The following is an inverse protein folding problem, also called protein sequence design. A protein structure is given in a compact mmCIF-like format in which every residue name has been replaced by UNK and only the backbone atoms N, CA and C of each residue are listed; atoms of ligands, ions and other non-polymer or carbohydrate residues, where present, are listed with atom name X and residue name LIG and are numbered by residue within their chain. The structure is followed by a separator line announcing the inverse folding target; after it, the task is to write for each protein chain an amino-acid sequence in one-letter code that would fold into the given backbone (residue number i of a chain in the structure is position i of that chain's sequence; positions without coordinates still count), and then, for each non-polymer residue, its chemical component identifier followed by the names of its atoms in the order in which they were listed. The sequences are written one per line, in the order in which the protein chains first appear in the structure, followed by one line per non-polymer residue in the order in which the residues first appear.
data_IF_986589274279
#
_entry.id   IF_986589274279
#
_cell.length_a   1.000
_cell.length_b   1.000
_cell.length_c   1.000
_cell.angle_alpha   90.00
_cell.angle_beta   90.00
_cell.angle_gamma   90.00
#
_symmetry.space_group_name_H-M   'P 1'
#
loop_
_entity.id
_entity.type
_entity.pdbx_description
1 polymer ?
#
# COMPACT_ATOMS: atom_id res chain seq x y z
N UNK A 1 -11.96 -18.03 10.81
CA UNK A 1 -10.86 -17.80 9.21
C UNK A 1 -10.03 -16.85 9.83
N UNK A 2 -10.19 -15.91 10.88
CA UNK A 2 -9.19 -15.31 11.14
C UNK A 2 -7.36 -15.62 11.66
N UNK A 3 -7.71 -16.51 12.10
CA UNK A 3 -6.11 -17.55 12.77
C UNK A 3 -5.30 -18.00 11.86
N UNK A 4 -6.20 -18.36 10.50
CA UNK A 4 -5.83 -18.84 9.25
C UNK A 4 -4.75 -18.16 8.44
N UNK A 5 -5.46 -16.75 7.90
CA UNK A 5 -4.31 -15.56 7.76
C UNK A 5 -3.88 -14.86 8.39
N UNK A 6 -3.80 -14.63 9.67
CA UNK A 6 -2.64 -13.82 10.33
C UNK A 6 -1.80 -14.94 10.24
N UNK A 7 -1.77 -16.25 10.14
CA UNK A 7 -0.64 -17.35 10.78
C UNK A 7 0.04 -17.34 8.96
N UNK A 8 -0.46 -16.77 8.12
CA UNK A 8 -0.11 -17.41 6.78
C UNK A 8 0.69 -15.95 6.65
N UNK A 9 0.22 -14.94 6.87
CA UNK A 9 0.79 -13.81 6.83
C UNK A 9 2.11 -13.30 7.79
N UNK A 10 2.12 -14.18 8.80
CA UNK A 10 3.36 -14.24 9.79
C UNK A 10 4.46 -14.94 9.00
N UNK A 11 3.90 -16.37 8.47
CA UNK A 11 4.98 -17.35 7.79
C UNK A 11 5.70 -16.26 6.47
N UNK A 12 4.99 -15.57 5.76
CA UNK A 12 5.16 -15.02 4.86
C UNK A 12 6.19 -13.85 5.00
N UNK A 13 6.02 -12.99 6.21
CA UNK A 13 6.68 -11.47 6.33
C UNK A 13 8.13 -12.17 7.10
N UNK A 14 7.86 -14.08 7.89
CA UNK A 14 9.12 -14.44 8.41
C UNK A 14 10.11 -14.52 7.36
N UNK A 15 10.08 -15.23 6.26
CA UNK A 15 10.42 -15.94 4.48
C UNK A 15 10.89 -14.66 4.15
N UNK A 16 10.26 -13.43 4.03
CA UNK A 16 10.44 -12.35 3.16
C UNK A 16 11.59 -11.43 4.04
N UNK A 17 11.78 -11.20 4.95
CA UNK A 17 13.26 -10.83 5.49
C UNK A 17 14.04 -11.62 5.76
N UNK A 18 13.72 -12.80 6.33
CA UNK A 18 15.07 -13.86 5.61
C UNK A 18 15.64 -14.07 4.25
N UNK A 19 14.78 -14.11 3.42
CA UNK A 19 15.51 -14.07 1.69
C UNK A 19 15.84 -12.31 1.59
N UNK A 20 15.67 -11.22 2.44
CA UNK A 20 16.25 -9.83 2.16
C UNK A 20 17.30 -10.02 2.95
N UNK A 21 17.39 -10.89 4.22
CA UNK A 21 18.91 -10.71 4.86
C UNK A 21 19.50 -11.90 3.76
N UNK A 22 19.34 -12.86 3.35
CA UNK A 22 20.24 -13.29 2.27
C UNK A 22 20.76 -12.37 1.16
N UNK A 23 19.78 -11.66 0.54
CA UNK A 23 20.14 -11.23 -0.73
C UNK A 23 21.26 -9.59 -0.40
N UNK A 24 21.45 -9.12 0.79
CA UNK A 24 21.65 -8.28 1.32
C UNK A 24 23.43 -8.59 1.33
N UNK A 25 23.43 -9.98 1.76
CA UNK A 25 24.82 -11.20 1.89
C UNK A 25 25.19 -11.05 0.77
N UNK A 26 24.88 -11.77 0.01
CA UNK A 26 25.19 -11.58 -1.31
C UNK A 26 25.45 -10.47 -2.01
N UNK A 27 25.03 -9.64 -1.98
CA UNK A 27 24.83 -7.95 -2.23
C UNK A 27 26.18 -7.26 -1.99
N UNK A 28 26.77 -8.10 -0.50
CA UNK A 28 28.00 -7.30 -0.23
C UNK A 28 29.24 -8.16 -0.27
N UNK A 29 28.83 -9.53 -0.65
CA UNK A 29 29.69 -10.75 -1.41
C UNK A 29 30.31 -10.29 -2.80
N UNK A 30 29.15 -9.85 -3.79
CA UNK A 30 28.91 -9.62 -4.86
C UNK A 30 30.34 -7.87 -5.01
N UNK A 31 29.77 -7.17 -3.96
CA UNK A 31 30.49 -5.67 -4.38
C UNK A 31 31.93 -6.02 -4.07
N UNK A 32 32.04 -7.06 -3.24
CA UNK A 32 33.95 -7.23 -2.83
C UNK A 32 34.76 -8.19 -4.60
N UNK A 33 33.40 -9.14 -4.52
CA UNK A 33 34.12 -9.89 -6.13
C UNK A 33 34.45 -8.77 -7.29
N UNK A 34 33.35 -7.45 -7.11
CA UNK A 34 33.39 -6.46 -8.24
C UNK A 34 34.74 -6.06 -8.41
N UNK A 35 34.45 -4.72 -6.88
CA UNK A 35 36.15 -4.28 -6.50
C UNK A 35 37.20 -5.54 -6.80
N UNK A 36 37.46 -6.68 -7.01
CA UNK A 36 38.73 -7.04 -7.48
C UNK A 36 38.77 -7.38 -8.73
N UNK A 37 37.85 -7.72 -9.40
CA UNK A 37 37.23 -7.58 -10.70
C UNK A 37 38.22 -6.78 -11.15
N UNK A 38 37.81 -5.61 -10.80
CA UNK A 38 37.87 -4.04 -10.92
C UNK A 38 39.59 -3.85 -11.23
N UNK A 39 39.89 -4.34 -10.02
CA UNK A 39 41.60 -4.24 -9.81
C UNK A 39 42.39 -4.97 -10.81
N UNK A 40 41.73 -6.10 -11.65
CA UNK A 40 42.06 -7.34 -12.22
C UNK A 40 42.29 -6.47 -13.61
N UNK A 41 41.25 -6.20 -13.92
CA UNK A 41 40.83 -5.52 -15.14
C UNK A 41 41.94 -3.73 -15.71
N UNK A 42 42.17 -3.54 -14.38
CA UNK A 42 42.95 -2.09 -14.40
C UNK A 42 44.71 -2.94 -14.37
N UNK A 43 44.86 -3.68 -14.13
CA UNK A 43 45.79 -3.88 -14.05
C UNK A 43 47.03 -3.83 -12.65
N UNK A 44 45.74 -3.38 -11.59
CA UNK A 44 46.27 -2.79 -10.31
C UNK A 44 46.85 -4.36 -9.28
N UNK A 45 46.07 -5.49 -9.61
CA UNK A 45 45.93 -6.61 -9.49
C UNK A 45 46.38 -7.54 -10.79
N UNK A 46 47.28 -8.99 -9.80
CA UNK A 46 47.04 -9.80 -11.21
C UNK A 46 46.09 -11.08 -10.82
N UNK A 47 45.44 -11.55 -12.02
CA UNK A 47 44.16 -12.22 -11.91
C UNK A 47 44.00 -13.71 -10.59
N UNK A 48 45.60 -14.28 -10.59
CA UNK A 48 45.38 -15.24 -9.98
C UNK A 48 44.50 -16.14 -10.19
N UNK A 49 44.10 -16.87 -8.91
CA UNK A 49 43.01 -17.88 -8.90
C UNK A 49 41.43 -17.18 -8.53
N UNK A 50 41.46 -15.66 -9.64
CA UNK A 50 39.87 -15.31 -9.23
C UNK A 50 38.96 -15.60 -10.27
N UNK A 51 37.83 -16.13 -9.74
CA UNK A 51 36.77 -17.34 -10.37
C UNK A 51 35.66 -16.14 -10.81
N UNK A 52 35.86 -15.79 -12.12
CA UNK A 52 34.59 -15.30 -12.70
C UNK A 52 33.09 -15.50 -12.61
N UNK A 53 32.94 -17.02 -12.53
CA UNK A 53 31.65 -17.69 -11.90
C UNK A 53 30.85 -17.40 -10.65
N UNK A 54 32.07 -16.75 -9.10
CA UNK A 54 31.72 -16.51 -8.03
C UNK A 54 30.78 -14.62 -8.41
N UNK A 55 30.93 -14.30 -9.44
CA UNK A 55 30.58 -12.63 -10.02
C UNK A 55 29.15 -13.38 -10.56
N UNK A 56 28.63 -14.15 -11.14
CA UNK A 56 27.73 -14.64 -12.52
C UNK A 56 27.06 -14.97 -11.22
N UNK A 57 27.16 -16.14 -10.38
CA UNK A 57 26.90 -16.91 -8.90
C UNK A 57 26.12 -15.92 -8.16
N UNK A 58 26.95 -14.96 -7.38
CA UNK A 58 26.61 -13.96 -6.65
C UNK A 58 25.62 -12.97 -7.12
N UNK A 59 25.09 -12.72 -8.71
CA UNK A 59 24.60 -12.02 -9.46
C UNK A 59 23.02 -12.37 -9.38
N UNK A 60 23.03 -14.43 -9.61
CA UNK A 60 21.94 -14.76 -9.72
C UNK A 60 21.41 -15.05 -8.52
N UNK A 61 22.18 -15.23 -7.20
CA UNK A 61 22.03 -15.34 -6.17
C UNK A 61 20.98 -13.85 -5.38
N UNK A 62 21.48 -13.03 -5.44
CA UNK A 62 20.57 -12.13 -5.03
C UNK A 62 19.54 -11.85 -5.67
N UNK A 63 19.40 -12.24 -7.55
CA UNK A 63 17.94 -12.16 -7.78
C UNK A 63 17.25 -13.26 -7.34
N UNK A 64 17.48 -14.52 -7.27
CA UNK A 64 16.81 -15.21 -6.31
C UNK A 64 16.59 -15.30 -5.28
N UNK A 65 17.14 -14.23 -4.24
CA UNK A 65 16.71 -14.21 -2.88
C UNK A 65 15.69 -12.48 -2.71
N UNK A 66 16.31 -12.07 -3.88
CA UNK A 66 14.99 -10.38 -3.82
C UNK A 66 13.97 -10.75 -4.63
N UNK A 67 13.73 -11.83 -5.51
CA UNK A 67 12.23 -11.74 -5.76
C UNK A 67 11.69 -12.67 -5.06
N UNK A 68 12.08 -13.63 -4.23
CA UNK A 68 11.14 -14.05 -3.25
C UNK A 68 10.70 -12.91 -2.10
N UNK A 69 11.86 -11.91 -2.13
CA UNK A 69 11.38 -10.83 -0.77
C UNK A 69 10.35 -10.32 -1.71
N UNK A 70 10.37 -9.52 -2.61
CA UNK A 70 9.40 -8.88 -3.54
C UNK A 70 8.00 -9.53 -3.84
N UNK A 71 7.77 -10.64 -3.89
CA UNK A 71 6.79 -11.00 -4.41
C UNK A 71 5.99 -12.02 -2.94
N UNK A 72 6.92 -12.18 -1.92
CA UNK A 72 6.33 -11.88 -0.60
C UNK A 72 5.63 -10.56 0.07
N UNK A 73 6.08 -9.68 -0.32
CA UNK A 73 5.66 -8.49 0.32
C UNK A 73 4.45 -8.17 -0.84
N UNK A 74 4.13 -8.31 -2.03
CA UNK A 74 3.26 -8.46 -3.33
C UNK A 74 2.00 -9.02 -2.29
N UNK A 75 2.39 -10.40 -1.85
CA UNK A 75 1.32 -11.14 -1.38
C UNK A 75 0.59 -10.96 -0.50
N UNK A 76 1.97 -10.01 0.71
CA UNK A 76 0.54 -9.57 2.21
C UNK A 76 0.08 -8.35 2.24
N UNK A 77 0.46 -7.48 0.96
CA UNK A 77 -0.12 -6.47 0.56
C UNK A 77 -1.44 -6.44 -0.08
N UNK A 78 -1.45 -7.61 -0.37
CA UNK A 78 -3.15 -8.48 -1.18
C UNK A 78 -3.84 -9.44 0.18
N UNK A 79 -3.28 -9.85 1.09
CA UNK A 79 -3.89 -10.79 1.92
C UNK A 79 -4.73 -9.80 3.36
N UNK A 80 -3.36 -8.55 3.39
CA UNK A 80 -3.86 -7.23 4.63
C UNK A 80 -5.36 -6.85 3.61
N UNK A 81 -5.04 -6.42 2.68
CA UNK A 81 -6.41 -5.54 1.88
C UNK A 81 -7.75 -6.55 2.02
N UNK A 82 -7.60 -7.85 1.53
CA UNK A 82 -8.45 -8.63 1.49
C UNK A 82 -8.91 -8.57 2.77
N UNK A 83 -7.93 -9.00 3.93
CA UNK A 83 -8.25 -9.45 4.72
C UNK A 83 -9.46 -8.39 5.59
N UNK A 84 -8.89 -6.82 5.51
CA UNK A 84 -9.45 -5.64 5.40
C UNK A 84 -10.99 -5.45 5.12
N UNK A 85 -11.18 -6.04 3.42
CA UNK A 85 -12.57 -5.56 3.25
C UNK A 85 -13.47 -6.72 3.82
N UNK A 86 -12.92 -8.45 4.46
CA UNK A 86 -13.76 -9.33 5.22
C UNK A 86 -14.27 -9.05 6.54
N UNK A 87 -13.19 -8.37 7.11
CA UNK A 87 -13.21 -7.84 8.26
C UNK A 87 -14.39 -7.07 8.82
N UNK A 88 -14.24 -5.84 7.69
CA UNK A 88 -15.50 -4.60 7.03
C UNK A 88 -17.13 -5.25 6.92
N UNK A 89 -17.19 -6.17 5.33
CA UNK A 89 -17.99 -6.96 5.64
C UNK A 89 -18.65 -7.66 6.84
N UNK A 90 -17.94 -8.24 7.42
CA UNK A 90 -18.44 -9.15 8.79
C UNK A 90 -19.06 -8.22 10.05
N UNK A 91 -18.69 -7.33 9.92
CA UNK A 91 -18.66 -5.84 10.91
C UNK A 91 -20.47 -5.43 10.56
N UNK A 92 -20.07 -4.61 9.67
CA UNK A 92 -21.78 -4.85 8.75
C UNK A 92 -22.99 -5.74 9.05
N UNK A 93 -22.44 -6.48 8.47
CA UNK A 93 -23.61 -7.85 8.46
C UNK A 93 -23.73 -8.25 9.85
N UNK A 94 -22.91 -8.18 10.91
CA UNK A 94 -22.96 -8.68 12.17
C UNK A 94 -23.64 -7.59 13.14
N UNK A 95 -23.79 -6.36 12.53
CA UNK A 95 -24.77 -4.93 13.05
C UNK A 95 -26.00 -5.10 12.24
N UNK A 96 -26.30 -6.01 11.40
CA UNK A 96 -27.10 -5.39 10.50
C UNK A 96 -27.68 -4.55 9.87
N UNK A 97 -26.46 -4.37 9.08
CA UNK A 97 -26.53 -3.19 7.67
C UNK A 97 -26.26 -4.52 6.69
N UNK A 98 -26.93 -4.41 5.69
CA UNK A 98 -27.06 -5.46 4.43
C UNK A 98 -26.89 -4.48 2.95
N UNK A 99 -26.54 -5.21 2.04
CA UNK A 99 -26.83 -4.74 0.77
C UNK A 99 -28.06 -4.51 -0.03
N UNK A 100 -28.41 -3.68 -0.39
CA UNK A 100 -29.54 -2.86 -1.00
C UNK A 100 -29.50 -2.74 -2.51
N UNK A 101 -30.57 -3.10 -3.26
CA UNK A 101 -30.15 -3.10 -5.02
C UNK A 101 -31.16 -1.46 -5.32
N UNK A 102 -31.87 -0.69 -4.11
CA UNK A 102 -32.56 0.42 -4.16
C UNK A 102 -32.74 1.79 -2.96
N UNK A 103 -31.70 2.14 -2.88
CA UNK A 103 -30.51 2.88 -3.60
C UNK A 103 -29.85 1.43 -3.75
N UNK A 104 -28.98 1.25 -4.52
CA UNK A 104 -27.79 0.61 -4.21
C UNK A 104 -26.59 0.75 -3.13
N UNK A 105 -26.31 -0.42 -2.68
CA UNK A 105 -25.41 0.03 -1.63
C UNK A 105 -25.89 -0.34 -0.27
N UNK A 106 -24.71 -0.07 0.94
CA UNK A 106 -24.73 -0.48 2.15
C UNK A 106 -25.30 0.21 2.60
N UNK A 107 -26.95 -0.44 3.54
CA UNK A 107 -27.75 0.50 4.32
C UNK A 107 -27.58 -0.61 5.53
N UNK A 108 -28.42 0.26 6.43
CA UNK A 108 -28.59 -0.19 8.07
C UNK A 108 -29.82 0.58 8.38
N UNK A 109 -30.09 -0.34 9.29
CA UNK A 109 -31.85 0.29 10.25
C UNK A 109 -31.59 0.57 11.33
N UNK A 110 -31.52 1.48 12.30
CA UNK A 110 -31.86 2.33 13.20
C UNK A 110 -32.35 1.54 14.40
N UNK A 111 -32.02 0.83 15.39
CA UNK A 111 -32.85 0.74 16.29
C UNK A 111 -34.70 1.91 16.48
N UNK A 112 -34.48 2.90 15.90
CA UNK A 112 -35.30 3.55 15.89
C UNK A 112 -36.58 3.70 14.27
N UNK A 113 -35.80 2.54 13.61
CA UNK A 113 -36.74 1.89 12.44
C UNK A 113 -36.30 2.95 11.10
N UNK A 114 -35.15 3.69 11.39
CA UNK A 114 -34.86 5.06 10.11
C UNK A 114 -33.63 4.11 9.43
N UNK A 115 -34.16 4.29 7.88
CA UNK A 115 -33.06 3.00 7.28
C UNK A 115 -31.65 4.19 6.89
N UNK A 116 -30.38 3.99 6.85
CA UNK A 116 -29.64 4.89 6.90
C UNK A 116 -28.89 4.36 5.82
N UNK A 117 -28.17 5.03 4.66
CA UNK A 117 -27.26 4.84 3.73
C UNK A 117 -26.09 4.83 4.37
N UNK A 118 -25.35 4.05 3.87
CA UNK A 118 -23.80 3.86 4.68
C UNK A 118 -22.71 4.05 3.27
N UNK A 119 -23.19 4.00 2.30
CA UNK A 119 -22.19 3.74 0.97
C UNK A 119 -22.14 2.78 0.07
N UNK A 120 -21.89 3.07 -0.83
CA UNK A 120 -21.73 2.03 -2.51
C UNK A 120 -21.54 0.85 -1.91
N UNK A 121 -21.86 -0.15 -2.76
CA UNK A 121 -21.19 -1.58 -2.68
C UNK A 121 -19.57 -2.05 -2.71
N UNK A 122 -19.17 -0.64 -3.37
CA UNK A 122 -17.42 -1.08 -3.56
C UNK A 122 -17.01 -0.06 -2.66
N UNK A 123 -17.42 0.48 -1.47
CA UNK A 123 -17.12 1.48 -0.33
C UNK A 123 -17.67 0.46 1.05
N UNK A 124 -17.39 -0.80 1.30
CA UNK A 124 -17.51 -1.56 2.25
C UNK A 124 -17.06 -1.35 3.30
N UNK A 125 -15.20 -0.95 3.22
CA UNK A 125 -14.63 -0.26 4.25
C UNK A 125 -15.31 1.02 4.98
N UNK A 126 -15.27 1.69 3.91
CA UNK A 126 -16.31 3.15 4.80
C UNK A 126 -17.89 2.99 5.38
N UNK A 127 -18.31 2.18 4.32
CA UNK A 127 -19.40 1.64 5.14
C UNK A 127 -19.54 1.13 6.07
N UNK A 128 -18.47 0.33 6.53
CA UNK A 128 -18.11 0.24 8.02
C UNK A 128 -18.16 0.97 9.13
N UNK A 129 -17.27 1.68 8.52
CA UNK A 129 -16.73 3.50 9.25
C UNK A 129 -17.94 3.52 9.37
N UNK A 130 -18.56 4.24 8.69
CA UNK A 130 -19.98 5.14 8.91
C UNK A 130 -20.88 4.64 9.75
N UNK A 131 -21.08 3.31 9.93
CA UNK A 131 -21.95 2.59 10.88
C UNK A 131 -20.85 2.55 12.40
N UNK A 132 -20.21 1.98 12.16
CA UNK A 132 -19.46 2.71 13.49
C UNK A 132 -19.54 4.09 14.43
N UNK A 133 -19.53 4.49 13.69
CA UNK A 133 -20.22 6.38 14.18
C UNK A 133 -21.56 6.25 14.63
N UNK A 134 -22.12 5.29 14.08
CA UNK A 134 -24.10 5.44 14.48
C UNK A 134 -23.87 4.63 15.54
N UNK A 135 -23.27 3.64 15.57
CA UNK A 135 -23.87 2.26 16.97
C UNK A 135 -23.30 3.31 18.14
N UNK A 136 -24.32 3.09 19.37
CA UNK A 136 -23.97 3.59 20.33
C UNK A 136 -22.68 3.28 21.16
N UNK A 137 -21.73 4.05 21.70
CA UNK A 137 -20.23 3.65 21.83
C UNK A 137 -18.98 3.93 20.51
N UNK A 138 -19.62 4.41 19.39
CA UNK A 138 -18.83 4.81 18.49
C UNK A 138 -17.90 5.99 18.53
N UNK A 139 -16.56 5.60 19.39
CA UNK A 139 -15.58 6.55 19.48
C UNK A 139 -15.33 7.33 18.04
N UNK A 140 -15.48 8.85 17.81
CA UNK A 140 -14.83 9.30 16.70
C UNK A 140 -13.27 9.12 17.00
N UNK A 141 -12.60 8.09 15.74
CA UNK A 141 -10.92 8.87 15.56
C UNK A 141 -11.10 9.69 15.35
N UNK A 142 -10.06 10.83 16.15
CA UNK A 142 -10.02 12.40 15.95
C UNK A 142 -9.13 12.21 14.03
N UNK A 143 -9.50 12.33 13.15
CA UNK A 143 -8.94 13.29 11.77
C UNK A 143 -8.93 14.42 12.04
N UNK A 144 -8.18 14.97 12.07
CA UNK A 144 -6.98 16.16 12.06
C UNK A 144 -7.79 16.68 11.29
N UNK A 145 -8.52 17.96 11.95
CA UNK A 145 -9.15 19.17 11.04
C UNK A 145 -7.97 19.87 9.83
N UNK A 146 -8.89 19.37 8.82
CA UNK A 146 -8.19 20.51 7.77
C UNK A 146 -8.83 21.91 8.00
N UNK A 147 -8.23 22.69 8.00
CA UNK A 147 -8.16 24.45 8.10
C UNK A 147 -9.46 25.06 6.82
N UNK A 148 -10.22 26.12 7.23
CA UNK A 148 -11.28 26.21 6.37
C UNK A 148 -10.71 26.91 5.19
N UNK A 149 -11.60 26.94 4.33
CA UNK A 149 -11.97 27.45 2.73
C UNK A 149 -11.09 29.12 2.57
N UNK A 150 -10.11 29.00 1.88
CA UNK A 150 -9.78 30.29 0.86
C UNK A 150 -10.86 30.36 -0.16
N UNK A 151 -11.98 31.59 -0.27
CA UNK A 151 -13.02 31.82 -1.20
C UNK A 151 -12.33 31.40 -2.57
N UNK A 152 -13.55 31.08 -3.54
CA UNK A 152 -13.90 31.35 -4.55
C UNK A 152 -15.17 32.19 -5.38
N UNK A 153 -14.86 33.28 -5.21
CA UNK A 153 -15.95 34.17 -6.21
C UNK A 153 -14.95 35.02 -7.57
N UNK A 154 -15.72 35.39 -8.74
CA UNK A 154 -15.07 35.05 -10.09
C UNK A 154 -15.61 35.47 -11.01
N UNK A 155 -15.00 35.16 -12.02
CA UNK A 155 -14.92 35.56 -13.40
C UNK A 155 -14.81 36.77 -13.97
N UNK A 156 -13.42 37.01 -14.33
CA UNK A 156 -12.96 38.40 -15.23
C UNK A 156 -13.04 37.91 -17.18
N UNK A 157 -14.07 38.64 -17.68
CA UNK A 157 -13.49 39.32 -19.34
C UNK A 157 -15.12 39.65 -19.22
N UNK A 158 -14.59 40.40 -20.50
CA UNK A 158 -13.78 41.44 -20.98
C UNK A 158 -13.51 42.96 -21.96
N UNK A 159 -13.00 43.89 -22.12
CA UNK A 159 -13.25 45.20 -23.07
C UNK A 159 -12.76 46.46 -22.21
N UNK A 160 -12.91 47.52 -22.69
CA UNK A 160 -11.54 47.61 -24.30
C UNK A 160 -11.09 49.21 -23.55
N UNK A 161 -10.32 49.60 -25.18
CA UNK A 161 -9.85 50.18 -25.11
C UNK A 161 -9.04 51.62 -24.56
N UNK A 162 -7.91 52.08 -24.51
CA UNK A 162 -7.01 52.89 -24.92
C UNK A 162 -5.34 53.30 -24.92
N UNK A 163 -4.44 52.97 -25.87
CA UNK A 163 -3.96 53.96 -26.76
C UNK A 163 -3.32 54.85 -25.71
N UNK A 164 -1.79 55.16 -26.69
CA UNK A 164 -0.68 55.76 -26.31
C UNK A 164 0.09 55.54 -25.20
N UNK A 165 1.61 55.88 -25.54
CA UNK A 165 2.31 56.16 -26.42
C UNK A 165 3.96 56.67 -25.76
N UNK A 166 4.73 56.23 -26.62
CA UNK A 166 6.20 57.02 -26.26
C UNK A 166 7.16 55.81 -26.30
N UNK A 167 7.81 55.62 -27.09
CA UNK A 167 9.43 55.28 -27.11
C UNK A 167 10.37 54.35 -26.21
#
# INVERSE_FOLDING_TARGET
MKTTAAAVAKTLRDRSEQARELALRELKMLQKDLATLEKILTGSRKAGDFALFDVVHGAFEIFRNASVALEHETLLTGIEKETAAVQAREFLEKHGATLLTKPAGWHWISPKGEMRFLGKATETEKAADALRTLLPGGRRGKSKAAAPAEDVQPAGTPADISADGGE
#
